data_IF_997667997890
#
_entry.id   IF_997667997890
#
_cell.length_a   1.000
_cell.length_b   1.000
_cell.length_c   1.000
_cell.angle_alpha   90.00
_cell.angle_beta   90.00
_cell.angle_gamma   90.00
#
_symmetry.space_group_name_H-M   'P 1'
#
loop_
_entity.id
_entity.type
_entity.pdbx_description
1 polymer ?
#
# COMPACT_ATOMS: atom_id res chain seq x y z
N UNK A 1 -1.99 -9.35 -8.95
CA UNK A 1 -1.43 -8.39 -9.84
C UNK A 1 -0.70 -7.09 -9.22
N UNK A 2 -0.83 -6.79 -7.94
CA UNK A 2 -0.26 -5.84 -7.05
C UNK A 2 0.87 -5.90 -6.69
N UNK A 3 1.18 -7.08 -6.38
CA UNK A 3 2.74 -8.04 -5.66
C UNK A 3 3.43 -7.80 -7.08
N UNK A 4 3.07 -8.36 -7.96
CA UNK A 4 4.09 -8.11 -9.27
C UNK A 4 4.60 -7.38 -10.27
N UNK A 5 3.68 -6.28 -10.31
CA UNK A 5 3.90 -4.60 -10.10
C UNK A 5 4.83 -4.21 -9.45
N UNK A 6 4.77 -4.31 -8.11
CA UNK A 6 5.65 -3.80 -6.85
C UNK A 6 7.14 -4.25 -7.22
N UNK A 7 6.82 -5.69 -7.16
CA UNK A 7 7.96 -6.74 -7.59
C UNK A 7 9.09 -6.30 -8.85
N UNK A 8 8.44 -5.96 -9.96
CA UNK A 8 9.20 -5.51 -10.89
C UNK A 8 9.60 -4.27 -10.79
N UNK A 9 9.19 -3.47 -10.78
CA UNK A 9 9.31 -2.07 -10.01
C UNK A 9 10.82 -2.07 -9.08
N UNK A 10 10.51 -2.89 -8.45
CA UNK A 10 11.98 -2.82 -7.08
C UNK A 10 12.74 -3.23 -8.23
N UNK A 11 13.05 -4.79 -8.66
CA UNK A 11 14.21 -4.92 -9.55
C UNK A 11 14.73 -4.67 -10.58
N UNK A 12 13.75 -3.73 -11.23
CA UNK A 12 14.33 -3.64 -12.39
C UNK A 12 14.53 -2.00 -12.80
N UNK A 13 14.55 -1.05 -11.45
CA UNK A 13 14.80 0.46 -11.97
C UNK A 13 15.74 0.64 -11.20
N UNK A 14 17.01 0.43 -11.99
CA UNK A 14 18.28 0.50 -11.98
C UNK A 14 19.58 2.06 -11.68
N UNK A 15 19.98 2.60 -11.23
CA UNK A 15 20.64 3.36 -11.66
C UNK A 15 21.92 3.40 -12.55
N UNK A 16 22.64 4.65 -12.82
CA UNK A 16 23.47 4.24 -13.81
C UNK A 16 24.57 3.21 -14.29
N UNK A 17 24.76 3.03 -12.79
CA UNK A 17 25.89 1.77 -12.46
C UNK A 17 25.50 0.31 -12.52
N UNK A 18 24.50 -0.05 -13.04
CA UNK A 18 23.21 -0.97 -12.79
C UNK A 18 22.69 -1.91 -11.25
N UNK A 19 23.30 -0.96 -10.36
CA UNK A 19 22.84 -1.43 -9.01
C UNK A 19 21.15 -1.04 -8.88
N UNK A 20 20.45 -1.39 -7.78
CA UNK A 20 19.52 -1.35 -7.51
C UNK A 20 19.39 0.23 -6.72
N UNK A 21 18.22 0.78 -7.68
CA UNK A 21 17.80 2.35 -7.34
C UNK A 21 17.17 2.38 -6.33
N UNK A 22 16.06 1.28 -5.74
CA UNK A 22 14.89 1.49 -5.07
C UNK A 22 15.15 0.59 -3.54
N UNK A 23 15.25 1.73 -2.60
CA UNK A 23 14.77 1.26 -1.63
C UNK A 23 13.69 0.62 -0.72
N UNK A 24 12.42 0.92 -1.35
CA UNK A 24 10.75 1.13 -1.27
C UNK A 24 10.35 1.19 -2.49
N UNK A 25 9.14 0.09 -2.63
CA UNK A 25 7.67 0.03 -3.84
C UNK A 25 6.72 0.15 -2.65
N UNK A 26 5.84 0.62 -2.84
CA UNK A 26 4.55 0.48 -2.24
C UNK A 26 3.48 1.23 -3.16
N UNK A 27 2.54 0.43 -3.92
CA UNK A 27 1.22 0.50 -4.25
C UNK A 27 -0.07 0.45 -3.56
N UNK A 28 -0.70 1.70 -3.67
CA UNK A 28 -1.73 2.25 -3.30
C UNK A 28 -2.79 2.59 -4.02
N UNK A 29 -3.71 2.29 -3.46
CA UNK A 29 -5.43 2.36 -4.22
C UNK A 29 -6.28 3.36 -3.54
N UNK A 30 -6.72 4.33 -3.64
CA UNK A 30 -7.91 5.13 -3.13
C UNK A 30 -9.43 4.62 -3.08
N UNK A 31 -9.99 4.04 -2.12
CA UNK A 31 -11.27 3.49 -2.25
C UNK A 31 -11.84 4.34 -0.95
N UNK A 32 -13.55 4.70 -0.97
CA UNK A 32 -14.26 5.04 -0.40
C UNK A 32 -14.28 3.87 0.69
N UNK A 33 -14.33 4.25 2.08
CA UNK A 33 -14.65 3.37 3.36
C UNK A 33 -15.37 2.03 3.72
N UNK A 34 -16.54 2.58 2.57
CA UNK A 34 -17.51 0.88 2.64
C UNK A 34 -16.90 -0.23 1.61
N UNK A 35 -16.12 0.27 0.87
CA UNK A 35 -15.69 -0.66 -0.15
C UNK A 35 -14.42 -1.21 0.65
N UNK A 36 -13.57 -0.82 1.35
CA UNK A 36 -12.53 -1.92 2.33
C UNK A 36 -13.00 -3.11 2.77
N UNK A 37 -12.29 -4.38 2.80
CA UNK A 37 -12.56 -5.23 3.47
C UNK A 37 -12.78 -5.31 5.28
N UNK A 38 -13.65 -5.73 6.03
CA UNK A 38 -14.37 -5.21 7.14
C UNK A 38 -13.03 -5.39 8.11
N UNK A 39 -11.76 -5.94 7.86
CA UNK A 39 -10.63 -6.14 8.48
C UNK A 39 -9.93 -4.83 8.22
N UNK A 40 -9.82 -4.28 7.39
CA UNK A 40 -9.69 -2.53 7.32
C UNK A 40 -10.43 -1.34 7.67
N UNK A 41 -11.57 -2.12 7.65
CA UNK A 41 -13.05 -0.98 8.53
C UNK A 41 -12.34 -1.24 9.62
N UNK A 42 -12.95 -1.87 10.28
CA UNK A 42 -12.41 -2.70 11.72
C UNK A 42 -11.02 -1.37 11.99
N UNK A 43 -9.89 -1.93 10.95
CA UNK A 43 -8.44 -0.87 11.38
C UNK A 43 -8.81 0.13 11.81
N UNK A 44 -9.35 0.80 10.85
CA UNK A 44 -9.57 2.42 10.78
C UNK A 44 -10.41 2.84 11.97
N UNK A 45 -11.92 1.80 12.39
CA UNK A 45 -12.51 2.76 13.13
C UNK A 45 -11.97 2.51 14.41
N UNK A 46 -10.80 1.49 14.25
CA UNK A 46 -10.23 1.37 15.91
C UNK A 46 -8.74 2.48 15.83
N UNK A 47 -8.27 3.23 15.11
CA UNK A 47 -7.55 4.47 15.03
C UNK A 47 -8.10 5.40 15.39
N UNK A 48 -9.77 5.73 14.71
CA UNK A 48 -10.57 7.05 15.32
C UNK A 48 -11.83 7.02 16.18
N UNK A 49 -11.42 5.93 16.57
CA UNK A 49 -12.39 5.43 17.74
C UNK A 49 -14.23 5.89 17.51
N UNK A 50 -14.39 5.80 16.20
CA UNK A 50 -15.43 5.59 15.51
C UNK A 50 -15.48 5.26 14.39
N UNK A 51 -16.22 4.70 13.27
CA UNK A 51 -16.84 4.82 11.97
C UNK A 51 -16.73 6.36 11.28
N UNK A 52 -15.54 6.62 10.22
CA UNK A 52 -15.96 7.81 9.40
C UNK A 52 -17.38 7.51 8.32
N UNK A 53 -17.29 8.21 7.44
CA UNK A 53 -18.73 8.57 6.79
C UNK A 53 -18.13 7.40 5.53
N UNK A 54 -19.00 6.54 5.05
CA UNK A 54 -19.15 5.63 4.04
C UNK A 54 -18.53 5.82 3.28
N UNK A 55 -18.70 7.69 2.58
CA UNK A 55 -17.85 8.10 1.83
C UNK A 55 -16.44 8.31 1.81
N UNK A 56 -15.80 8.25 3.08
CA UNK A 56 -14.42 8.92 3.35
C UNK A 56 -13.42 8.04 2.54
N UNK A 57 -12.27 8.86 1.85
CA UNK A 57 -11.79 8.37 0.80
C UNK A 57 -10.37 7.63 2.14
N UNK A 58 -10.02 6.21 1.46
CA UNK A 58 -9.31 5.22 2.30
C UNK A 58 -7.79 5.15 1.35
N UNK A 59 -6.68 5.68 1.94
CA UNK A 59 -5.63 4.90 0.17
C UNK A 59 -4.89 3.76 1.55
N UNK A 60 -5.85 2.85 0.31
CA UNK A 60 -5.31 1.31 0.69
C UNK A 60 -4.20 0.81 -0.07
N UNK A 61 -2.87 0.29 0.88
CA UNK A 61 -1.50 -0.26 0.54
C UNK A 61 -2.19 -1.81 -0.11
N UNK A 62 -2.01 -2.12 -1.38
CA UNK A 62 -2.46 -2.92 -2.26
C UNK A 62 -1.24 -4.10 -2.17
N UNK A 63 -0.15 -3.76 -2.10
CA UNK A 63 1.36 -4.28 -2.12
C UNK A 63 2.46 -3.33 -1.80
N UNK A 64 3.57 -3.74 -1.05
CA UNK A 64 5.00 -3.50 -0.69
C UNK A 64 5.91 -4.22 -0.78
N UNK A 65 7.24 -3.67 -1.43
CA UNK A 65 8.24 -4.64 -1.75
C UNK A 65 9.67 -2.83 -0.81
N UNK A 66 10.91 -3.90 -0.29
CA UNK A 66 11.91 -3.13 0.27
C UNK A 66 11.38 -2.78 1.66
N UNK A 67 10.24 -3.10 2.11
CA UNK A 67 9.82 -2.71 3.48
C UNK A 67 10.41 -4.29 4.59
N UNK A 68 11.79 -4.44 4.88
CA UNK A 68 12.34 -5.35 5.60
C UNK A 68 11.44 -5.41 7.00
N UNK A 69 11.03 -6.02 7.52
CA UNK A 69 10.70 -5.73 8.82
C UNK A 69 11.74 -6.23 9.98
N UNK A 70 11.67 -5.16 10.54
CA UNK A 70 13.06 -5.02 11.84
C UNK A 70 12.50 -6.34 12.71
#
# INVERSE_FOLDING_TARGET
MANKIVSYLYENITDSSGGSANALVCFYKTLPYDQLDQGLQGFAQGILGSAPSDDTNCLTMLATMGDNDD
#
